data_IF_101472193739
#
_entry.id   IF_101472193739
#
_cell.length_a   1.000
_cell.length_b   1.000
_cell.length_c   1.000
_cell.angle_alpha   90.00
_cell.angle_beta   90.00
_cell.angle_gamma   90.00
#
_symmetry.space_group_name_H-M   'P 1'
#
loop_
_entity.id
_entity.type
_entity.pdbx_description
1 polymer ?
#
# COMPACT_ATOMS: atom_id res chain seq x y z
N UNK A 1 -7.95 10.07 -5.87
CA UNK A 1 -6.82 9.24 -6.86
C UNK A 1 -6.87 8.58 -7.39
N UNK A 2 -6.86 7.77 -8.57
CA UNK A 2 -6.78 6.49 -8.54
C UNK A 2 -5.51 5.76 -8.29
N UNK A 3 -5.39 4.35 -7.61
CA UNK A 3 -4.23 3.79 -7.16
C UNK A 3 -3.18 3.58 -7.99
N UNK A 4 -3.96 3.20 -9.01
CA UNK A 4 -2.94 3.04 -10.49
C UNK A 4 -2.00 4.06 -10.94
N UNK A 5 -2.70 5.32 -10.98
CA UNK A 5 -2.13 6.27 -11.31
C UNK A 5 -1.19 6.91 -10.29
N UNK A 6 -1.16 6.69 -8.72
CA UNK A 6 -0.47 6.55 -7.97
C UNK A 6 1.02 5.66 -7.37
N UNK A 7 0.62 4.62 -7.65
CA UNK A 7 1.48 3.71 -7.70
C UNK A 7 2.42 2.93 -8.96
N UNK A 8 1.32 3.07 -9.82
CA UNK A 8 1.96 2.45 -11.22
C UNK A 8 3.25 2.37 -11.84
N UNK A 9 4.22 3.69 -11.31
CA UNK A 9 5.53 3.94 -12.06
C UNK A 9 6.20 3.54 -11.07
N UNK A 10 5.80 2.74 -9.96
CA UNK A 10 6.97 1.85 -8.62
C UNK A 10 6.29 0.54 -8.83
N UNK A 11 5.54 -0.03 -9.36
CA UNK A 11 4.57 -1.07 -8.86
C UNK A 11 5.62 -2.35 -9.44
N UNK A 12 6.07 -2.37 -10.11
CA UNK A 12 7.50 -3.10 -11.15
C UNK A 12 8.55 -3.27 -10.49
N UNK A 13 8.72 -2.25 -9.58
CA UNK A 13 9.64 -2.31 -8.44
C UNK A 13 9.80 -3.19 -7.29
N UNK A 14 8.57 -3.59 -7.01
CA UNK A 14 8.30 -4.70 -5.68
C UNK A 14 8.28 -5.76 -6.47
N UNK A 15 9.01 -6.80 -5.30
CA UNK A 15 9.31 -7.94 -5.88
C UNK A 15 8.52 -9.06 -5.12
N UNK A 16 8.33 -9.00 -3.72
CA UNK A 16 7.16 -9.68 -3.66
C UNK A 16 6.62 -8.75 -2.42
N UNK A 17 5.21 -8.91 -2.09
CA UNK A 17 4.50 -7.61 -0.96
C UNK A 17 3.63 -8.75 -0.19
N UNK A 18 3.59 -8.97 1.09
CA UNK A 18 2.83 -9.47 2.12
C UNK A 18 2.28 -8.53 3.05
N UNK A 19 1.03 -8.70 3.30
CA UNK A 19 -0.11 -7.63 4.24
C UNK A 19 -0.42 -8.32 5.67
N UNK A 20 -0.48 -8.29 6.79
CA UNK A 20 -0.88 -9.13 7.61
C UNK A 20 -2.15 -8.25 8.33
N UNK A 21 -3.22 -8.98 8.36
CA UNK A 21 -4.33 -7.64 8.78
C UNK A 21 -3.41 -7.65 10.60
N UNK A 22 -3.58 -7.04 11.61
CA UNK A 22 -3.57 -7.35 12.87
C UNK A 22 -5.00 -6.65 13.79
N UNK A 23 -5.78 -6.21 13.26
CA UNK A 23 -6.79 -5.89 13.76
C UNK A 23 -8.10 -5.83 12.81
N UNK A 24 -9.64 -6.61 13.11
CA UNK A 24 -10.36 -5.89 12.23
C UNK A 24 -11.16 -5.50 13.29
N UNK A 25 -12.32 -4.39 13.23
CA UNK A 25 -13.26 -3.48 13.82
C UNK A 25 -14.38 -3.83 12.29
N UNK A 26 -15.87 -4.60 12.93
CA UNK A 26 -16.82 -4.77 12.04
C UNK A 26 -18.17 -3.96 12.48
N UNK A 27 -18.73 -2.95 11.45
CA UNK A 27 -19.91 -2.67 11.89
C UNK A 27 -20.97 -3.44 10.75
N UNK A 28 -21.87 -4.52 10.84
CA UNK A 28 -22.41 -4.90 10.17
C UNK A 28 -23.85 -3.99 9.47
N UNK A 29 -24.69 -3.09 10.37
CA UNK A 29 -25.40 -2.09 10.29
C UNK A 29 -25.47 -1.35 8.83
N UNK A 30 -23.93 -1.01 9.24
CA UNK A 30 -23.75 0.10 7.98
C UNK A 30 -22.75 -0.93 6.77
N UNK A 31 -22.53 -1.93 6.79
CA UNK A 31 -21.69 -3.12 6.06
C UNK A 31 -20.29 -1.85 5.87
N UNK A 32 -19.55 -1.99 7.04
CA UNK A 32 -17.96 -1.24 6.88
C UNK A 32 -17.37 -2.25 7.27
N UNK A 33 -16.35 -2.65 7.11
CA UNK A 33 -15.11 -3.39 7.96
C UNK A 33 -13.76 -2.13 8.04
N UNK A 34 -13.66 -1.70 9.11
CA UNK A 34 -12.15 -1.27 9.27
C UNK A 34 -10.78 -2.56 9.51
N UNK A 35 -9.62 -2.35 8.86
CA UNK A 35 -8.94 -3.32 8.81
C UNK A 35 -7.06 -2.30 9.54
N UNK A 36 -7.32 -2.53 10.53
CA UNK A 36 -5.27 -2.55 10.58
C UNK A 36 -4.61 -3.10 10.21
N UNK A 37 -3.71 -2.93 8.83
CA UNK A 37 -2.70 -4.31 8.22
C UNK A 37 -1.37 -3.40 8.35
N UNK A 38 -0.17 -4.67 8.42
CA UNK A 38 1.06 -4.24 8.70
C UNK A 38 1.36 -4.80 6.67
N UNK A 39 2.08 -3.77 6.00
CA UNK A 39 2.33 -4.51 4.80
C UNK A 39 4.14 -4.49 4.63
N UNK A 40 4.77 -5.36 3.95
CA UNK A 40 6.20 -5.69 4.29
C UNK A 40 6.34 -5.90 2.54
N UNK A 41 7.24 -5.74 2.10
CA UNK A 41 7.85 -5.51 0.38
C UNK A 41 9.23 -5.55 0.13
N UNK A 42 10.01 -6.39 -0.17
CA UNK A 42 11.22 -6.34 -0.97
C UNK A 42 11.10 -5.75 -2.16
N UNK A 43 11.61 -4.87 -2.32
CA UNK A 43 11.94 -3.97 -3.31
C UNK A 43 13.10 -4.19 -4.32
N UNK A 44 13.64 -3.35 -5.29
CA UNK A 44 15.16 -3.46 -6.05
C UNK A 44 16.09 -2.32 -4.98
N UNK A 45 15.64 -1.90 -3.96
CA UNK A 45 16.09 -0.95 -2.89
C UNK A 45 16.01 -2.00 -1.60
N UNK A 46 15.98 -0.70 -0.56
CA UNK A 46 15.48 -0.89 0.69
C UNK A 46 14.18 -1.85 1.05
N UNK A 47 14.09 -2.28 1.68
CA UNK A 47 12.71 -2.91 2.38
C UNK A 47 11.27 -1.89 2.40
N UNK A 48 10.33 -1.89 2.04
CA UNK A 48 9.35 -1.11 2.42
C UNK A 48 8.30 -1.81 3.16
N UNK A 49 8.41 -1.46 4.17
CA UNK A 49 7.65 -1.88 5.02
C UNK A 49 6.28 -0.91 5.55
N UNK A 50 5.48 -0.79 5.56
CA UNK A 50 4.59 0.19 5.80
C UNK A 50 2.87 0.02 6.96
N UNK A 51 2.41 0.55 7.75
CA UNK A 51 1.16 0.59 8.54
C UNK A 51 0.36 1.32 8.01
N UNK A 52 -1.11 0.78 7.82
CA UNK A 52 -2.69 1.19 6.91
C UNK A 52 -3.59 0.93 8.10
N UNK A 53 -4.25 2.11 7.66
CA UNK A 53 -5.87 1.60 7.81
C UNK A 53 -6.65 1.94 7.01
N UNK A 54 -7.01 0.49 6.97
CA UNK A 54 -8.55 0.31 5.77
C UNK A 54 -9.81 0.95 6.22
N UNK A 55 -10.55 1.90 5.69
CA UNK A 55 -11.77 1.55 6.12
C UNK A 55 -12.54 1.24 4.70
N UNK A 56 -13.76 -0.18 4.71
CA UNK A 56 -13.91 -1.01 3.46
C UNK A 56 -15.21 -0.99 3.63
N UNK A 57 -16.14 0.09 2.72
CA UNK A 57 -17.34 0.12 2.52
C UNK A 57 -17.79 -0.83 1.35
N UNK A 58 -18.58 -2.16 1.88
CA UNK A 58 -18.90 -3.06 1.40
C UNK A 58 -20.82 -3.06 1.13
N UNK A 59 -20.97 -3.28 -0.40
CA UNK A 59 -22.68 -3.41 -0.84
C UNK A 59 -23.61 -4.02 -0.20
N UNK A 60 -24.81 -3.43 -0.17
CA UNK A 60 -25.99 -4.17 0.87
C UNK A 60 -25.82 -5.53 1.06
N UNK A 61 -25.38 -6.81 0.14
CA UNK A 61 -25.17 -7.70 -0.32
C UNK A 61 -23.76 -8.06 0.45
N UNK A 62 -22.76 -7.59 0.69
CA UNK A 62 -21.30 -7.97 1.16
C UNK A 62 -20.82 -8.26 0.01
N UNK A 63 -20.99 -8.51 -1.29
CA UNK A 63 -20.17 -9.06 -2.56
C UNK A 63 -19.16 -8.23 -2.81
N UNK A 64 -19.22 -6.92 -2.56
CA UNK A 64 -18.30 -6.10 -3.08
C UNK A 64 -17.99 -5.18 -2.02
N UNK A 65 -16.68 -4.06 -2.77
CA UNK A 65 -16.48 -2.90 -1.78
C UNK A 65 -16.66 -2.08 -2.66
N UNK A 66 -17.50 -0.87 -2.48
CA UNK A 66 -17.78 0.33 -3.40
C UNK A 66 -17.25 1.70 -2.80
N UNK A 67 -16.27 1.32 -1.85
CA UNK A 67 -15.11 2.71 -1.36
C UNK A 67 -14.31 1.76 -0.10
N UNK A 68 -13.36 2.56 -0.75
CA UNK A 68 -12.09 2.31 0.02
C UNK A 68 -11.58 3.30 0.37
N UNK A 69 -11.14 4.05 1.99
CA UNK A 69 -10.91 4.88 2.35
C UNK A 69 -9.20 4.42 2.80
N UNK A 70 -8.35 4.99 2.89
CA UNK A 70 -7.08 4.42 3.26
C UNK A 70 -6.27 5.59 3.77
N UNK A 71 -5.60 5.36 5.11
CA UNK A 71 -4.65 5.97 6.13
C UNK A 71 -3.70 5.41 6.00
N UNK A 72 -2.43 6.17 5.83
CA UNK A 72 -0.90 5.71 5.68
C UNK A 72 -0.48 6.13 7.07
N UNK A 73 1.07 6.09 7.39
CA UNK A 73 1.89 6.70 8.28
C UNK A 73 2.32 7.66 7.38
N UNK A 74 2.18 8.68 6.58
CA UNK A 74 2.81 9.68 6.03
C UNK A 74 4.41 9.59 5.77
N UNK A 75 4.61 9.64 7.57
CA UNK A 75 5.97 9.94 7.52
C UNK A 75 7.14 9.07 7.31
N UNK A 76 6.09 7.75 7.29
CA UNK A 76 7.07 6.69 7.10
C UNK A 76 7.12 6.60 5.82
N UNK A 77 6.15 6.53 4.73
CA UNK A 77 6.13 6.39 3.89
C UNK A 77 6.60 6.92 2.55
N UNK A 78 6.63 8.73 3.09
CA UNK A 78 7.29 10.05 2.40
C UNK A 78 8.92 9.70 2.51
N UNK A 79 9.56 8.68 3.72
CA UNK A 79 10.82 8.50 3.87
C UNK A 79 11.24 7.42 2.78
N UNK A 80 10.25 6.42 2.49
CA UNK A 80 10.53 5.33 2.09
C UNK A 80 10.74 5.39 0.71
N UNK A 81 9.52 5.91 0.09
CA UNK A 81 9.37 6.31 -1.26
C UNK A 81 10.60 7.05 -1.82
N UNK A 82 11.25 8.18 -1.28
CA UNK A 82 12.51 8.73 -1.15
C UNK A 82 13.99 7.63 -1.51
N UNK A 83 13.64 6.91 -0.82
CA UNK A 83 14.78 5.61 -0.51
C UNK A 83 14.57 5.03 -2.14
N UNK A 84 13.00 4.50 -2.10
CA UNK A 84 12.77 3.63 -3.51
C UNK A 84 13.53 4.17 -4.83
N UNK A 85 13.00 5.66 -4.81
CA UNK A 85 13.20 6.59 -5.95
C UNK A 85 14.67 6.41 -6.34
N UNK A 86 15.35 6.56 -5.10
CA UNK A 86 17.17 7.45 -5.46
C UNK A 86 17.30 5.70 -5.82
N UNK A 87 16.89 4.28 -4.93
CA UNK A 87 18.03 3.06 -5.58
C UNK A 87 16.90 2.47 -6.70
N UNK A 88 15.59 3.02 -7.50
CA UNK A 88 15.65 3.16 -9.15
C UNK A 88 16.47 4.05 -9.58
N UNK A 89 16.42 5.03 -9.42
CA UNK A 89 17.22 6.13 -10.68
C UNK A 89 19.13 5.37 -10.17
N UNK A 90 19.69 5.32 -9.20
CA UNK A 90 20.85 4.41 -9.37
C UNK A 90 20.57 3.33 -10.29
N UNK A 91 20.12 2.58 -10.15
CA UNK A 91 19.80 1.11 -10.97
C UNK A 91 19.61 1.22 -12.38
N UNK A 92 19.19 2.51 -12.94
CA UNK A 92 18.99 2.88 -14.34
C UNK A 92 20.24 3.36 -14.91
N UNK A 93 21.16 4.47 -13.94
CA UNK A 93 22.38 4.77 -14.55
C UNK A 93 23.33 3.52 -14.66
N UNK A 94 23.71 2.68 -13.51
CA UNK A 94 23.80 1.49 -13.76
C UNK A 94 23.78 0.27 -15.12
N UNK A 95 22.09 0.87 -15.61
CA UNK A 95 22.50 -0.33 -17.28
C UNK A 95 22.58 0.49 -18.43
N UNK A 96 23.05 1.79 -18.09
CA UNK A 96 23.10 2.69 -19.41
C UNK A 96 24.83 3.52 -19.57
N UNK A 97 25.37 2.26 -18.73
CA UNK A 97 27.05 2.66 -18.42
C UNK A 97 27.30 1.49 -18.75
#
# INVERSE_FOLDING_TARGET
MLFRSAYGSVLSHFRTMTMETKSIVTDTGRNVVVLNVQSRATTVGPRYDMEYVFILHATPDAKALHRIEEFIDSATAKTQWAQLQEAIAMRGEARNG
#
